data_IF_398854246072
#
_entry.id   IF_398854246072
#
_cell.length_a   1.000
_cell.length_b   1.000
_cell.length_c   1.000
_cell.angle_alpha   90.00
_cell.angle_beta   90.00
_cell.angle_gamma   90.00
#
_symmetry.space_group_name_H-M   'P 1'
#
loop_
_entity.id
_entity.type
_entity.pdbx_description
1 polymer ?
#
# COMPACT_ATOMS: atom_id res chain seq x y z
N UNK A 1 24.93 5.63 -34.28
CA UNK A 1 23.59 7.05 -34.45
C UNK A 1 23.41 7.44 -33.38
N UNK A 2 23.55 9.02 -33.65
CA UNK A 2 22.99 10.05 -32.49
C UNK A 2 21.82 10.35 -32.55
N UNK A 3 20.96 9.60 -31.69
CA UNK A 3 19.30 10.07 -32.08
C UNK A 3 19.18 11.61 -31.67
N UNK A 4 19.22 12.73 -31.67
CA UNK A 4 18.40 14.06 -31.49
C UNK A 4 17.01 14.23 -31.16
N UNK A 5 16.56 14.04 -29.81
CA UNK A 5 15.31 13.62 -29.46
C UNK A 5 14.93 15.43 -29.41
N UNK A 6 14.40 16.08 -30.85
CA UNK A 6 14.13 17.46 -30.61
C UNK A 6 12.63 17.50 -29.74
N UNK A 7 12.75 17.58 -28.70
CA UNK A 7 11.39 17.96 -27.73
C UNK A 7 10.97 19.46 -27.94
N UNK A 8 10.69 19.47 -29.06
CA UNK A 8 9.28 20.50 -29.57
C UNK A 8 8.01 20.62 -28.13
N UNK A 9 8.23 20.96 -27.40
CA UNK A 9 7.25 21.18 -26.48
C UNK A 9 6.44 22.20 -26.77
N UNK A 10 5.78 22.30 -27.61
CA UNK A 10 4.41 23.18 -27.55
C UNK A 10 3.40 22.80 -26.44
N UNK A 11 4.10 23.43 -25.40
CA UNK A 11 2.90 23.71 -24.50
C UNK A 11 1.95 24.77 -24.87
N UNK A 12 0.82 23.59 -25.86
CA UNK A 12 -0.41 24.25 -25.90
C UNK A 12 -1.34 24.19 -23.98
N UNK A 13 -1.40 25.42 -23.97
CA UNK A 13 -2.22 25.67 -23.00
C UNK A 13 -3.38 24.54 -23.06
N UNK A 14 -2.90 24.10 -21.63
CA UNK A 14 -3.67 23.16 -21.19
C UNK A 14 -5.00 23.51 -20.78
N UNK A 15 -5.99 23.71 -21.14
CA UNK A 15 -7.33 24.26 -20.96
C UNK A 15 -7.73 23.66 -19.99
N UNK A 16 -8.04 24.18 -18.61
CA UNK A 16 -8.55 23.29 -17.99
C UNK A 16 -9.54 22.00 -18.08
N UNK A 17 -9.41 21.06 -18.29
CA UNK A 17 -10.43 19.57 -18.26
C UNK A 17 -11.70 19.88 -17.00
N UNK A 18 -12.44 20.28 -17.48
CA UNK A 18 -13.40 19.61 -16.24
C UNK A 18 -13.01 18.58 -15.91
N UNK A 19 -12.43 18.07 -14.36
CA UNK A 19 -12.14 16.95 -14.16
C UNK A 19 -13.46 16.35 -13.78
N UNK A 20 -14.32 15.59 -14.21
CA UNK A 20 -15.55 14.69 -14.14
C UNK A 20 -15.28 13.95 -12.76
N UNK A 21 -13.86 13.32 -12.37
CA UNK A 21 -13.80 12.61 -11.24
C UNK A 21 -13.27 13.65 -10.09
N UNK A 22 -12.86 14.57 -10.04
CA UNK A 22 -12.79 15.60 -9.06
C UNK A 22 -11.40 14.97 -8.84
N UNK A 23 -10.92 15.08 -8.71
CA UNK A 23 -9.11 14.59 -8.47
C UNK A 23 -9.55 13.17 -7.68
N UNK A 24 -10.35 12.44 -8.00
CA UNK A 24 -10.50 10.59 -7.94
C UNK A 24 -9.28 9.78 -8.97
N UNK A 25 -8.31 9.48 -8.43
CA UNK A 25 -7.54 8.37 -9.47
C UNK A 25 -8.07 6.97 -9.08
N UNK A 26 -8.22 6.13 -10.23
CA UNK A 26 -8.65 4.53 -9.65
C UNK A 26 -7.25 4.16 -10.49
N UNK A 27 -6.18 2.75 -10.14
CA UNK A 27 -5.24 2.30 -10.31
C UNK A 27 -6.37 0.28 -10.06
N UNK A 28 -5.98 -0.12 -11.36
CA UNK A 28 -6.03 -1.76 -11.14
C UNK A 28 -5.11 -2.04 -11.76
N UNK A 29 -4.05 -2.69 -11.41
CA UNK A 29 -2.82 -3.64 -11.82
C UNK A 29 -3.36 -5.48 -11.29
N UNK A 30 -2.37 -6.02 -11.87
CA UNK A 30 -2.30 -7.55 -12.25
C UNK A 30 -1.44 -8.14 -12.78
N UNK A 31 -0.89 -8.95 -12.30
CA UNK A 31 0.09 -10.10 -12.71
C UNK A 31 0.02 -11.70 -12.56
N UNK A 32 0.38 -12.27 -13.77
CA UNK A 32 0.37 -14.02 -13.10
C UNK A 32 2.01 -14.38 -13.78
N UNK A 33 2.51 -15.35 -12.97
CA UNK A 33 3.95 -15.81 -13.17
C UNK A 33 3.57 -17.19 -13.12
N UNK A 34 4.07 -18.35 -14.22
CA UNK A 34 4.03 -19.39 -13.82
C UNK A 34 5.62 -19.94 -14.26
N UNK A 35 6.56 -20.59 -13.58
CA UNK A 35 7.50 -21.13 -13.42
C UNK A 35 7.77 -22.44 -13.11
N UNK A 36 7.84 -23.27 -14.50
CA UNK A 36 8.00 -24.62 -13.92
C UNK A 36 9.59 -25.15 -14.50
N UNK A 37 10.16 -25.95 -13.55
CA UNK A 37 10.67 -26.75 -13.57
C UNK A 37 11.05 -28.49 -13.46
N UNK A 38 12.34 -29.41 -13.76
CA UNK A 38 11.82 -30.74 -13.41
C UNK A 38 11.02 -31.03 -12.11
N UNK A 39 11.59 -30.26 -11.22
CA UNK A 39 11.40 -30.65 -9.48
C UNK A 39 10.28 -29.69 -9.21
N UNK A 40 10.06 -28.53 -9.88
CA UNK A 40 9.53 -27.24 -9.19
C UNK A 40 8.64 -26.69 -10.19
N UNK A 41 7.09 -26.40 -9.40
CA UNK A 41 6.19 -25.71 -10.01
C UNK A 41 5.76 -24.59 -9.15
N UNK A 42 5.95 -23.39 -9.62
CA UNK A 42 5.44 -22.32 -9.14
C UNK A 42 4.70 -20.93 -9.78
N UNK A 43 3.11 -20.93 -9.35
CA UNK A 43 2.29 -20.38 -9.86
C UNK A 43 1.98 -18.88 -8.88
N UNK A 44 2.02 -17.90 -9.33
CA UNK A 44 1.76 -16.48 -8.59
C UNK A 44 1.22 -15.56 -9.70
N UNK A 45 -0.01 -14.94 -8.68
CA UNK A 45 -0.67 -14.06 -9.29
C UNK A 45 -0.97 -12.80 -8.10
N UNK A 46 -0.87 -11.93 -8.34
CA UNK A 46 -1.36 -10.24 -7.30
C UNK A 46 -2.27 -9.82 -8.45
N UNK A 47 -3.25 -9.11 -7.47
CA UNK A 47 -3.88 -8.18 -8.18
C UNK A 47 -3.85 -6.98 -7.20
N UNK A 48 -4.02 -6.16 -7.22
CA UNK A 48 -3.99 -4.32 -6.40
C UNK A 48 -5.24 -3.60 -7.52
N UNK A 49 -6.13 -3.12 -6.36
CA UNK A 49 -6.81 -1.65 -7.06
C UNK A 49 -6.36 -0.79 -5.85
N UNK A 50 -6.16 0.35 -6.56
CA UNK A 50 -6.02 2.04 -5.49
C UNK A 50 -7.02 2.87 -5.90
N UNK A 51 -7.10 3.25 -5.07
CA UNK A 51 -8.20 4.59 -5.20
C UNK A 51 -7.05 5.94 -4.54
N UNK A 52 -7.21 7.09 -5.08
CA UNK A 52 -6.32 8.23 -4.72
C UNK A 52 -7.27 9.24 -4.85
N UNK A 53 -7.26 10.14 -3.89
CA UNK A 53 -7.59 11.80 -4.37
C UNK A 53 -6.88 12.62 -3.51
N UNK A 54 -6.54 13.58 -3.85
CA UNK A 54 -5.47 14.76 -3.60
C UNK A 54 -6.32 16.14 -4.18
N UNK A 55 -6.14 17.08 -3.16
CA UNK A 55 -6.72 17.97 -3.33
C UNK A 55 -6.21 19.21 -2.55
N UNK A 56 -6.14 20.50 -2.62
CA UNK A 56 -5.55 21.19 -1.27
C UNK A 56 -5.94 21.09 0.29
N UNK A 57 -7.18 20.33 0.35
CA UNK A 57 -7.31 19.93 1.86
C UNK A 57 -7.53 18.75 2.34
N UNK A 58 -7.50 18.03 0.91
CA UNK A 58 -7.21 16.35 1.36
C UNK A 58 -6.58 15.41 0.74
N UNK A 59 -5.93 14.98 1.98
CA UNK A 59 -5.36 13.38 0.78
C UNK A 59 -5.86 12.09 1.28
N UNK A 60 -6.37 11.52 0.41
CA UNK A 60 -7.13 10.15 0.43
C UNK A 60 -6.39 9.22 -0.11
N UNK A 61 -6.35 7.93 0.59
CA UNK A 61 -5.81 7.07 -0.50
C UNK A 61 -6.63 5.69 0.21
N UNK A 62 -6.23 4.68 -0.86
CA UNK A 62 -7.04 3.24 -0.39
C UNK A 62 -6.34 2.18 -1.09
N UNK A 63 -6.27 1.13 -0.68
CA UNK A 63 -5.51 0.24 -1.57
C UNK A 63 -5.88 -0.99 -0.91
N UNK A 64 -6.19 -1.98 -1.92
CA UNK A 64 -6.57 -3.65 -1.56
C UNK A 64 -5.68 -4.36 -2.70
N UNK A 65 -5.12 -5.00 -1.96
CA UNK A 65 -3.96 -6.01 -2.72
C UNK A 65 -4.12 -7.51 -2.50
N UNK A 66 -4.02 -8.43 -3.19
CA UNK A 66 -4.26 -9.60 -2.95
C UNK A 66 -3.16 -10.51 -3.78
N UNK A 67 -1.65 -11.18 -2.81
CA UNK A 67 -0.80 -12.05 -3.45
C UNK A 67 -1.27 -13.64 -2.93
N UNK A 68 -0.94 -14.28 -4.31
CA UNK A 68 -0.97 -16.29 -3.88
C UNK A 68 0.05 -16.48 -4.46
N UNK A 69 0.89 -17.03 -3.93
CA UNK A 69 1.62 -18.03 -4.62
C UNK A 69 1.53 -19.44 -4.26
N UNK A 70 1.73 -20.21 -5.20
CA UNK A 70 1.28 -21.75 -4.83
C UNK A 70 2.72 -22.39 -5.32
N UNK A 71 3.57 -23.49 -4.57
CA UNK A 71 4.68 -24.02 -5.27
C UNK A 71 4.30 -25.32 -5.16
N UNK A 72 4.85 -26.28 -5.90
CA UNK A 72 4.98 -27.67 -5.62
C UNK A 72 6.05 -28.35 -6.07
N UNK A 73 6.32 -29.05 -5.17
CA UNK A 73 8.19 -29.62 -5.07
C UNK A 73 7.74 -31.19 -5.55
N UNK A 74 7.87 -31.83 -6.35
CA UNK A 74 8.29 -33.46 -6.41
C UNK A 74 9.80 -33.20 -6.04
N UNK A 75 9.95 -34.62 -5.32
CA UNK A 75 10.84 -35.13 -5.04
C UNK A 75 11.09 -37.03 -4.49
N UNK A 76 11.67 -37.50 -5.19
CA UNK A 76 12.11 -39.13 -4.99
C UNK A 76 10.17 -39.80 -4.82
N UNK A 77 9.48 -39.26 -5.79
CA UNK A 77 7.81 -39.81 -5.80
C UNK A 77 6.76 -38.96 -4.91
N UNK A 78 7.26 -38.25 -3.60
CA UNK A 78 6.72 -37.72 -2.85
C UNK A 78 6.29 -36.04 -3.69
N UNK A 79 5.04 -35.56 -3.59
CA UNK A 79 4.67 -34.24 -3.91
C UNK A 79 4.51 -33.31 -2.32
N UNK A 80 5.39 -31.97 -2.14
CA UNK A 80 4.91 -31.12 -1.37
C UNK A 80 4.48 -30.14 -2.02
N UNK A 81 3.59 -29.72 -1.50
CA UNK A 81 2.54 -28.40 -2.22
C UNK A 81 2.82 -27.03 -0.56
N UNK A 82 3.17 -26.07 -1.32
CA UNK A 82 3.42 -24.57 -0.44
C UNK A 82 1.96 -23.92 -0.80
N UNK A 83 1.25 -23.24 -0.47
CA UNK A 83 0.67 -22.05 -0.61
C UNK A 83 0.67 -21.09 0.36
N UNK A 84 1.02 -19.98 0.04
CA UNK A 84 1.27 -18.75 0.74
C UNK A 84 -0.14 -17.92 -0.07
N UNK A 85 -0.78 -17.11 0.90
CA UNK A 85 -1.86 -16.09 1.00
C UNK A 85 -1.34 -14.83 2.04
N UNK A 86 -1.42 -13.51 0.94
CA UNK A 86 -1.42 -12.24 1.17
C UNK A 86 -2.52 -11.32 1.14
N UNK A 87 -3.21 -10.80 1.99
CA UNK A 87 -4.06 -10.18 1.18
C UNK A 87 -4.13 -8.59 2.64
N UNK A 88 -4.02 -7.47 2.19
CA UNK A 88 -4.27 -6.54 2.82
C UNK A 88 -5.30 -5.71 2.18
N UNK A 89 -5.55 -4.81 2.98
CA UNK A 89 -6.10 -3.64 2.78
C UNK A 89 -5.56 -2.51 3.60
N UNK A 90 -5.13 -1.30 2.75
CA UNK A 90 -4.94 0.06 3.52
C UNK A 90 -5.25 1.16 3.39
N UNK A 91 -5.73 2.25 4.17
CA UNK A 91 -6.29 3.19 3.65
C UNK A 91 -5.44 4.71 4.85
N UNK A 92 -5.56 5.88 4.11
CA UNK A 92 -5.30 7.18 4.53
C UNK A 92 -6.38 8.25 4.06
N UNK A 93 -6.35 9.26 5.17
CA UNK A 93 -7.08 9.94 5.30
C UNK A 93 -6.41 11.23 5.78
N UNK A 94 -6.01 12.17 5.14
CA UNK A 94 -5.38 13.58 5.96
C UNK A 94 -5.83 14.76 5.46
N UNK A 95 -6.20 15.64 6.07
CA UNK A 95 -6.67 17.22 5.90
C UNK A 95 -6.07 17.97 6.30
N UNK A 96 -5.29 18.67 5.46
CA UNK A 96 -4.79 20.10 5.66
C UNK A 96 -5.99 21.06 6.62
N UNK A 97 -5.44 21.28 7.64
CA UNK A 97 -6.03 21.68 8.66
C UNK A 97 -5.75 24.03 8.08
N UNK A 98 -4.01 24.04 8.08
CA UNK A 98 -3.96 25.36 7.72
C UNK A 98 -2.85 25.23 7.01
N UNK A 99 -2.25 26.23 6.15
CA UNK A 99 -1.11 26.17 5.59
C UNK A 99 0.50 25.43 6.32
N UNK A 100 0.50 24.86 7.29
CA UNK A 100 1.20 24.24 7.73
C UNK A 100 0.76 23.24 8.67
N UNK A 101 0.02 23.05 9.10
CA UNK A 101 -0.86 21.86 9.63
C UNK A 101 -1.96 20.91 9.14
N UNK A 102 -1.46 19.50 9.17
CA UNK A 102 -2.54 18.17 9.07
C UNK A 102 -2.73 17.98 10.17
N UNK A 103 -3.91 17.02 10.20
CA UNK A 103 -4.02 15.67 10.74
C UNK A 103 -5.28 14.92 9.60
N UNK A 104 -4.92 13.70 10.51
CA UNK A 104 -5.17 12.33 9.59
C UNK A 104 -5.70 11.28 10.11
N UNK A 105 -5.30 9.47 9.60
CA UNK A 105 -4.99 8.97 9.72
C UNK A 105 -5.06 7.63 8.89
N UNK A 106 -4.17 6.77 9.18
CA UNK A 106 -4.30 5.73 8.81
C UNK A 106 -5.29 4.31 9.17
N UNK A 107 -5.15 3.35 8.68
CA UNK A 107 -5.99 2.23 9.37
C UNK A 107 -6.14 1.28 8.05
N UNK A 108 -5.86 -0.16 8.81
CA UNK A 108 -5.94 -1.05 7.75
C UNK A 108 -6.39 -2.80 8.22
N UNK A 109 -6.15 -3.71 7.31
CA UNK A 109 -6.39 -4.55 7.55
C UNK A 109 -5.32 -5.56 6.86
N UNK A 110 -4.76 -6.67 7.62
CA UNK A 110 -3.72 -7.42 6.45
C UNK A 110 -3.88 -9.02 7.51
N UNK A 111 -3.76 -9.86 6.38
CA UNK A 111 -3.64 -11.17 6.60
C UNK A 111 -2.68 -12.19 5.76
N UNK A 112 -1.86 -12.51 6.11
CA UNK A 112 -1.04 -13.94 5.93
C UNK A 112 -0.45 -14.89 6.19
N UNK A 113 -0.68 -15.93 5.14
CA UNK A 113 -0.55 -17.20 6.19
C UNK A 113 0.58 -17.79 6.39
N UNK A 114 1.55 -17.23 5.44
CA UNK A 114 3.46 -17.41 5.97
C UNK A 114 4.20 -17.14 7.19
N UNK A 115 3.17 -15.84 7.20
CA UNK A 115 3.46 -15.37 8.87
C UNK A 115 2.83 -15.41 10.44
N UNK A 116 1.67 -16.71 9.66
CA UNK A 116 1.10 -17.07 10.85
C UNK A 116 -0.33 -16.16 10.98
N UNK A 117 -0.61 -15.53 10.38
CA UNK A 117 -1.49 -13.90 10.74
C UNK A 117 -2.73 -14.23 9.79
N UNK A 118 -3.59 -14.56 10.63
CA UNK A 118 -5.01 -14.77 9.82
C UNK A 118 -5.74 -13.17 10.09
N UNK A 119 -5.81 -12.08 10.99
CA UNK A 119 -5.84 -10.91 10.68
C UNK A 119 -5.14 -10.12 11.97
N UNK A 120 -4.64 -9.38 10.65
CA UNK A 120 -4.01 -7.94 11.79
C UNK A 120 -4.77 -6.66 11.52
N UNK A 121 -5.30 -5.87 12.21
CA UNK A 121 -6.23 -4.69 12.18
C UNK A 121 -5.38 -3.55 12.70
N UNK A 122 -5.41 -2.13 12.39
CA UNK A 122 -5.21 -1.30 12.98
C UNK A 122 -5.14 -0.26 12.49
N UNK A 123 -5.31 1.21 13.15
CA UNK A 123 -5.57 2.42 13.01
C UNK A 123 -4.51 3.13 14.25
N UNK A 124 -4.12 4.15 13.61
CA UNK A 124 -3.33 5.19 13.57
C UNK A 124 -3.16 6.73 12.94
N UNK A 125 -4.03 6.96 14.06
CA UNK A 125 -3.99 8.38 13.99
C UNK A 125 -2.71 9.38 14.11
N UNK A 126 -2.54 10.46 12.93
CA UNK A 126 -0.98 11.31 12.65
C UNK A 126 -1.41 12.53 13.23
N UNK A 127 -0.31 13.60 12.82
CA UNK A 127 -0.28 15.10 13.07
C UNK A 127 1.12 15.44 12.30
N UNK A 128 0.39 16.11 11.57
CA UNK A 128 2.20 16.82 10.74
C UNK A 128 2.11 18.18 10.96
N UNK A 129 3.26 18.92 11.08
CA UNK A 129 4.02 20.44 10.77
C UNK A 129 4.71 20.32 9.69
N UNK A 130 4.38 21.29 9.16
CA UNK A 130 5.28 21.64 7.43
C UNK A 130 6.06 23.15 8.17
N UNK A 131 7.33 23.40 7.92
CA UNK A 131 8.05 24.70 8.16
C UNK A 131 7.83 25.08 7.26
N UNK A 132 7.71 24.78 6.09
CA UNK A 132 7.43 25.73 4.59
C UNK A 132 6.07 25.67 4.42
N UNK A 133 5.30 26.58 4.13
CA UNK A 133 3.90 26.39 3.81
C UNK A 133 3.45 25.82 2.57
N UNK A 134 2.20 24.64 2.30
CA UNK A 134 2.46 23.60 1.46
C UNK A 134 2.38 24.10 0.01
N UNK A 135 2.27 25.44 -0.33
CA UNK A 135 2.32 26.12 -1.92
C UNK A 135 3.68 26.03 -1.77
N UNK A 136 4.86 26.27 -1.18
CA UNK A 136 6.13 25.92 -1.59
C UNK A 136 6.51 23.95 -1.74
N UNK A 137 5.56 23.30 -1.48
CA UNK A 137 6.17 22.26 -1.04
C UNK A 137 6.94 21.48 -2.00
N UNK A 138 6.75 22.26 -3.56
CA UNK A 138 7.40 22.05 -4.72
C UNK A 138 9.20 22.18 -4.71
N UNK A 139 9.74 23.19 -3.88
CA UNK A 139 10.44 23.99 -3.93
C UNK A 139 11.08 23.51 -2.04
N UNK A 140 10.54 23.57 -1.32
CA UNK A 140 11.58 23.14 -0.09
C UNK A 140 10.06 22.88 0.30
N UNK A 141 10.73 21.67 1.34
CA UNK A 141 9.72 20.83 2.58
C UNK A 141 11.01 20.21 3.49
N UNK A 142 10.19 20.53 5.10
CA UNK A 142 10.63 20.12 5.94
C UNK A 142 9.69 19.69 6.34
N UNK A 143 8.89 18.87 6.61
CA UNK A 143 8.11 18.23 7.83
C UNK A 143 8.57 17.63 9.49
N UNK A 144 8.10 17.66 10.14
CA UNK A 144 7.50 16.91 11.43
C UNK A 144 6.26 16.25 11.43
N UNK A 145 6.50 14.69 11.60
CA UNK A 145 5.22 14.25 11.67
C UNK A 145 4.84 13.21 13.01
N UNK A 146 4.07 13.47 13.68
CA UNK A 146 3.88 12.07 15.17
C UNK A 146 2.66 10.99 14.69
N UNK A 147 3.20 9.94 14.59
CA UNK A 147 1.85 9.10 14.15
C UNK A 147 2.31 8.49 15.83
N UNK A 148 0.73 7.82 16.07
CA UNK A 148 0.41 6.60 17.03
C UNK A 148 -0.63 5.54 16.66
N UNK A 149 -0.01 4.11 16.85
CA UNK A 149 -0.64 2.85 15.86
C UNK A 149 -1.46 2.33 16.95
N UNK A 150 -2.21 1.42 17.30
CA UNK A 150 -2.98 0.89 18.02
C UNK A 150 -3.76 -0.61 16.69
N UNK A 151 -3.28 -1.55 16.99
CA UNK A 151 -3.48 -2.82 16.65
C UNK A 151 -3.78 -4.34 17.35
N UNK A 152 -4.84 -5.13 16.61
CA UNK A 152 -4.83 -6.01 17.01
C UNK A 152 -4.26 -7.51 16.17
N UNK A 153 -4.44 -8.09 16.33
CA UNK A 153 -3.40 -9.54 15.62
C UNK A 153 -4.10 -10.40 16.54
N UNK A 154 -4.93 -11.49 15.22
CA UNK A 154 -4.87 -12.94 15.77
C UNK A 154 -3.90 -13.47 14.77
N UNK A 155 -3.72 -14.67 15.08
CA UNK A 155 -3.11 -16.03 14.77
C UNK A 155 -3.88 -17.03 14.16
N UNK A 156 -3.22 -17.81 12.88
CA UNK A 156 -3.70 -18.99 12.27
C UNK A 156 -3.94 -20.04 13.58
N UNK A 157 -2.35 -19.88 14.45
CA UNK A 157 -2.17 -21.00 15.41
C UNK A 157 -1.30 -19.96 16.42
N UNK A 158 -1.34 -20.86 17.29
CA UNK A 158 -0.36 -20.63 18.58
C UNK A 158 0.91 -20.17 18.32
N UNK A 159 1.31 -19.03 18.32
CA UNK A 159 2.49 -18.65 18.43
C UNK A 159 3.75 -19.63 19.36
N UNK A 160 4.84 -19.80 19.40
CA UNK A 160 5.89 -20.43 20.05
C UNK A 160 5.78 -19.75 21.50
N UNK A 161 5.37 -18.97 21.88
CA UNK A 161 4.30 -18.02 22.87
C UNK A 161 3.65 -18.78 23.75
N UNK A 162 2.74 -19.22 22.83
CA UNK A 162 1.52 -19.14 23.63
C UNK A 162 0.55 -18.23 23.04
N UNK A 163 0.64 -17.37 22.46
CA UNK A 163 -0.34 -16.27 21.78
C UNK A 163 -1.52 -16.66 20.69
N UNK A 164 -2.56 -16.22 20.71
CA UNK A 164 -3.79 -16.94 19.66
C UNK A 164 -3.47 -15.58 19.38
N UNK A 165 -3.60 -14.17 20.32
CA UNK A 165 -3.78 -13.14 19.79
C UNK A 165 -3.55 -12.19 20.47
N UNK A 166 -3.09 -10.99 19.83
CA UNK A 166 -2.12 -9.73 20.53
C UNK A 166 -2.89 -8.28 20.45
N UNK A 167 -2.15 -7.59 21.19
CA UNK A 167 -2.63 -6.54 20.97
C UNK A 167 -1.77 -5.71 20.63
N UNK A 168 -1.03 -4.35 19.77
CA UNK A 168 0.32 -4.04 19.21
C UNK A 168 -0.09 -2.20 19.47
N UNK A 169 0.89 -1.64 19.61
CA UNK A 169 1.05 -0.43 19.68
C UNK A 169 2.29 0.11 19.41
N UNK A 170 2.82 1.55 18.41
CA UNK A 170 3.45 1.91 18.01
C UNK A 170 3.23 3.21 17.87
N UNK A 171 4.66 4.25 17.82
CA UNK A 171 4.97 5.56 17.60
C UNK A 171 6.38 5.52 16.78
N UNK A 172 5.95 6.69 15.85
CA UNK A 172 6.72 6.96 15.18
C UNK A 172 6.90 8.57 14.60
#
# INVERSE_FOLDING_TARGET
YNLKLDVNSNFKDLTVYDDKWKNWVFELSGSYNNDKEESRQTNRYEIEFEIDKLTEDWRIGMEISRNESNRKFVSNDNEYTSNRKTTSFRGRVVRSISDHFSAGGFFGIYQNTFENIDLNRYIAPAIEYSFYPYEDVLSKEITLAYRIGFGKRNYIEKTIYGFEKQSLSSQT
#
